data_IF_423068534896
#
_entry.id   IF_423068534896
#
_cell.length_a   1.000
_cell.length_b   1.000
_cell.length_c   1.000
_cell.angle_alpha   90.00
_cell.angle_beta   90.00
_cell.angle_gamma   90.00
#
_symmetry.space_group_name_H-M   'P 1'
#
loop_
_entity.id
_entity.type
_entity.pdbx_description
1 polymer ?
#
# COMPACT_ATOMS: atom_id res chain seq x y z
N UNK A 1 8.90 12.74 -13.47
CA UNK A 1 9.40 12.12 -14.06
C UNK A 1 9.12 10.40 -13.61
N UNK A 2 8.58 9.40 -14.48
CA UNK A 2 9.06 8.21 -14.28
C UNK A 2 7.29 7.31 -13.82
N UNK A 3 6.72 8.33 -13.43
CA UNK A 3 5.15 8.22 -13.44
C UNK A 3 4.06 7.07 -14.15
N UNK A 4 4.71 7.27 -15.17
CA UNK A 4 3.62 7.44 -16.82
C UNK A 4 3.30 5.88 -16.72
N UNK A 5 4.15 4.80 -16.17
CA UNK A 5 4.15 3.20 -15.87
C UNK A 5 3.24 3.01 -15.12
N UNK A 6 3.06 3.69 -13.44
CA UNK A 6 2.25 3.87 -12.21
C UNK A 6 1.12 4.31 -12.76
N UNK A 7 0.62 5.37 -13.24
CA UNK A 7 -0.50 5.80 -13.85
C UNK A 7 -1.21 4.91 -15.06
N UNK A 8 -0.52 4.44 -15.82
CA UNK A 8 -0.83 3.27 -16.68
C UNK A 8 -1.76 2.25 -16.05
N UNK A 9 -0.68 1.69 -15.18
CA UNK A 9 -0.95 0.22 -14.65
C UNK A 9 -2.65 0.39 -13.69
N UNK A 10 -2.54 1.92 -13.24
CA UNK A 10 -3.73 1.90 -12.14
C UNK A 10 -4.79 2.62 -13.65
N UNK A 11 -4.73 2.80 -14.09
CA UNK A 11 -6.07 3.61 -15.32
C UNK A 11 -6.26 1.69 -15.59
N UNK A 12 -5.46 0.85 -15.99
CA UNK A 12 -5.93 -0.21 -16.75
C UNK A 12 -6.71 -0.94 -15.66
N UNK A 13 -6.14 -1.18 -14.29
CA UNK A 13 -7.32 -1.71 -13.11
C UNK A 13 -8.31 -0.89 -13.18
N UNK A 14 -8.69 0.06 -13.06
CA UNK A 14 -9.64 0.98 -12.71
C UNK A 14 -10.54 0.75 -14.21
N UNK A 15 -10.37 0.71 -15.51
CA UNK A 15 -11.05 0.05 -16.52
C UNK A 15 -11.21 -0.63 -16.57
N UNK A 16 -10.57 -2.15 -16.17
CA UNK A 16 -11.45 -3.48 -15.70
C UNK A 16 -12.04 -3.55 -15.20
N UNK A 17 -11.84 -2.51 -13.78
CA UNK A 17 -13.28 -3.19 -12.68
C UNK A 17 -14.54 -1.82 -13.32
N UNK A 18 -14.54 -1.39 -13.84
CA UNK A 18 -15.43 -0.44 -14.35
C UNK A 18 -16.45 -1.59 -15.57
N UNK A 19 -15.70 -2.92 -16.12
CA UNK A 19 -15.75 -3.09 -17.10
C UNK A 19 -16.75 -4.59 -16.47
N UNK A 20 -16.40 -4.72 -15.07
CA UNK A 20 -16.95 -6.01 -14.16
C UNK A 20 -15.87 -7.16 -14.66
N UNK A 21 -14.41 -6.98 -14.75
CA UNK A 21 -13.36 -7.94 -15.35
C UNK A 21 -12.73 -8.10 -13.93
N UNK A 22 -12.95 -7.12 -12.75
CA UNK A 22 -11.90 -7.50 -11.68
C UNK A 22 -12.15 -8.52 -11.06
N UNK A 23 -11.73 -9.58 -10.48
CA UNK A 23 -12.13 -10.34 -9.47
C UNK A 23 -12.78 -9.64 -8.07
N UNK A 24 -14.19 -10.30 -8.22
CA UNK A 24 -15.21 -9.57 -7.32
C UNK A 24 -14.66 -10.06 -5.79
N UNK A 25 -13.80 -10.70 -5.32
CA UNK A 25 -13.40 -10.89 -4.27
C UNK A 25 -12.22 -9.88 -3.32
N UNK A 26 -11.60 -9.29 -4.54
CA UNK A 26 -10.90 -8.69 -4.44
C UNK A 26 -10.45 -7.19 -4.17
N UNK A 27 -9.85 -6.17 -3.78
CA UNK A 27 -9.84 -4.46 -4.11
C UNK A 27 -10.24 -4.29 -5.62
N UNK A 28 -10.52 -3.52 -5.82
CA UNK A 28 -10.01 -2.87 -7.41
C UNK A 28 -8.79 -3.08 -7.85
N UNK A 29 -7.80 -2.67 -7.29
CA UNK A 29 -6.31 -3.02 -7.85
C UNK A 29 -5.35 -2.84 -6.45
N UNK A 30 -4.22 -3.18 -6.45
CA UNK A 30 -3.31 -3.09 -5.11
C UNK A 30 -1.51 -2.80 -6.01
N UNK A 31 -0.95 -1.75 -5.44
CA UNK A 31 0.41 -1.43 -6.32
C UNK A 31 1.43 -1.05 -4.86
N UNK A 32 2.76 -1.75 -5.58
CA UNK A 32 3.27 -1.02 -4.60
C UNK A 32 4.39 -0.07 -5.09
N UNK A 33 4.53 1.28 -5.08
CA UNK A 33 5.37 2.10 -5.20
C UNK A 33 6.53 2.02 -4.74
N UNK A 34 7.50 2.08 -5.20
CA UNK A 34 9.20 2.13 -4.70
C UNK A 34 10.13 3.00 -5.00
N UNK A 35 10.56 3.78 -4.27
CA UNK A 35 11.87 4.82 -4.21
C UNK A 35 11.37 5.28 -3.24
N UNK A 36 12.49 6.42 -3.04
CA UNK A 36 12.71 7.63 -2.17
C UNK A 36 11.61 8.20 -1.60
N UNK A 37 11.19 8.30 0.02
CA UNK A 37 10.40 9.45 0.27
C UNK A 37 10.43 10.64 -0.65
N UNK A 38 8.81 11.22 0.00
CA UNK A 38 8.84 12.23 -1.15
C UNK A 38 8.76 12.92 -2.14
N UNK A 39 8.61 11.81 -2.89
CA UNK A 39 8.16 11.97 -4.70
C UNK A 39 7.03 11.87 -5.24
N UNK A 40 6.12 12.77 -4.29
CA UNK A 40 4.85 12.84 -4.91
C UNK A 40 3.86 11.86 -4.97
N UNK A 41 4.05 10.24 -3.97
CA UNK A 41 3.30 9.50 -3.92
C UNK A 41 1.87 9.85 -3.32
N UNK A 42 2.09 10.43 -2.40
CA UNK A 42 0.92 10.92 -1.48
C UNK A 42 0.13 11.81 -2.07
N UNK A 43 0.66 12.51 -3.15
CA UNK A 43 0.00 13.48 -4.11
C UNK A 43 -0.27 12.58 -5.10
N UNK A 44 -0.03 11.41 -5.60
CA UNK A 44 -0.73 10.49 -7.11
C UNK A 44 -2.07 10.06 -5.98
N UNK A 45 -1.76 9.46 -4.82
CA UNK A 45 -2.80 8.70 -4.23
C UNK A 45 -4.20 9.84 -4.17
N UNK A 46 -3.77 10.88 -3.59
CA UNK A 46 -4.96 11.91 -3.61
C UNK A 46 -5.63 12.26 -5.04
N UNK A 47 -5.25 12.81 -5.80
CA UNK A 47 -5.42 12.90 -7.36
C UNK A 47 -6.14 11.55 -7.49
N UNK A 48 -5.70 10.20 -7.71
CA UNK A 48 -6.96 9.10 -7.64
C UNK A 48 -7.55 9.19 -7.02
N UNK A 49 -7.77 9.31 -5.92
CA UNK A 49 -9.23 9.67 -5.31
C UNK A 49 -10.10 10.46 -5.61
N UNK A 50 -9.72 11.40 -6.20
CA UNK A 50 -10.84 12.59 -6.73
C UNK A 50 -10.76 12.24 -8.09
N UNK A 51 -9.76 11.78 -8.79
CA UNK A 51 -10.15 10.93 -10.63
C UNK A 51 -10.95 9.59 -10.21
N UNK A 52 -11.13 8.67 -8.84
CA UNK A 52 -12.07 7.71 -9.20
C UNK A 52 -13.53 7.69 -8.17
N UNK A 53 -13.36 8.74 -7.60
CA UNK A 53 -14.79 8.12 -6.46
C UNK A 53 -15.19 10.11 -6.01
N UNK A 54 -14.61 11.16 -6.86
CA UNK A 54 -15.03 12.45 -6.82
C UNK A 54 -14.32 13.41 -5.35
N UNK A 55 -13.74 13.08 -4.62
CA UNK A 55 -13.35 13.79 -3.51
C UNK A 55 -12.22 13.19 -3.18
N UNK A 56 -11.47 14.29 -2.84
CA UNK A 56 -9.72 14.37 -2.27
C UNK A 56 -9.42 13.25 -1.00
N UNK A 57 -10.71 13.88 -0.06
CA UNK A 57 -10.83 13.26 1.08
C UNK A 57 -11.04 11.86 1.04
N UNK A 58 -11.53 11.14 0.04
CA UNK A 58 -11.57 9.90 -0.28
C UNK A 58 -10.07 9.01 -0.19
N UNK A 59 -9.38 9.28 0.46
CA UNK A 59 -7.82 8.68 0.75
C UNK A 59 -7.85 8.90 2.10
N UNK A 60 -7.55 7.43 2.62
CA UNK A 60 -6.97 6.69 3.65
C UNK A 60 -5.67 6.66 3.92
N UNK A 61 -4.90 7.51 4.62
CA UNK A 61 -3.44 7.13 4.72
C UNK A 61 -2.92 6.33 6.32
N UNK A 62 -2.07 5.40 6.11
CA UNK A 62 -1.90 4.75 7.15
C UNK A 62 -0.27 5.02 7.04
N UNK A 63 0.09 5.81 7.96
CA UNK A 63 2.11 5.04 8.01
C UNK A 63 2.32 4.06 8.82
N UNK A 64 3.02 3.14 8.46
CA UNK A 64 3.66 1.80 8.84
C UNK A 64 4.54 2.19 10.14
N UNK A 65 5.18 2.98 9.76
CA UNK A 65 6.22 3.45 11.14
C UNK A 65 5.72 3.66 12.26
N UNK A 66 4.11 4.05 12.24
CA UNK A 66 3.42 3.85 13.81
C UNK A 66 3.27 2.47 13.92
N UNK A 67 3.31 1.39 13.25
CA UNK A 67 2.47 0.07 12.93
C UNK A 67 3.64 -0.57 13.53
N UNK A 68 4.81 -0.56 14.38
CA UNK A 68 6.00 -1.44 14.34
C UNK A 68 6.40 -2.51 15.07
N UNK A 69 5.32 -2.27 15.95
CA UNK A 69 5.32 -3.16 17.32
C UNK A 69 3.86 -3.85 17.70
N UNK A 70 4.69 -5.16 18.37
CA UNK A 70 3.11 -6.29 18.50
C UNK A 70 1.59 -5.93 18.51
N UNK A 71 1.51 -4.69 19.31
CA UNK A 71 0.32 -4.56 19.43
C UNK A 71 -0.01 -3.35 18.47
N UNK A 72 0.45 -3.24 17.44
CA UNK A 72 0.15 -2.26 16.25
C UNK A 72 -1.25 -3.22 15.73
N UNK A 73 -1.43 -4.45 15.31
CA UNK A 73 -2.53 -4.73 14.81
C UNK A 73 -3.97 -4.64 15.96
N UNK A 74 -4.07 -4.12 17.40
CA UNK A 74 -4.66 -3.70 18.08
C UNK A 74 -5.70 -2.57 17.36
N UNK A 75 -4.50 -1.67 17.03
CA UNK A 75 -4.60 -0.60 16.45
C UNK A 75 -5.07 -0.03 15.49
N UNK A 76 -4.95 -1.13 14.42
CA UNK A 76 -5.88 -1.17 12.82
C UNK A 76 -7.29 -1.74 13.14
N UNK A 77 -7.06 -2.56 13.47
CA UNK A 77 -8.51 -3.55 13.36
C UNK A 77 -9.18 -3.41 15.09
N UNK A 78 -8.66 -2.91 16.00
CA UNK A 78 -9.72 -2.51 17.08
C UNK A 78 -8.86 -3.70 18.37
N UNK A 79 -9.30 -2.96 19.43
CA UNK A 79 -8.71 -4.07 20.87
C UNK A 79 -9.83 -5.25 20.94
N UNK A 80 -9.20 -5.97 21.40
CA UNK A 80 -10.77 -7.48 22.46
C UNK A 80 -11.27 -6.68 23.12
N UNK A 81 -12.34 -7.57 23.68
CA UNK A 81 -13.04 -7.31 24.44
C UNK A 81 -12.08 -7.02 25.65
N UNK A 82 -12.84 -6.51 26.20
CA UNK A 82 -12.12 -5.69 27.64
C UNK A 82 -10.43 -4.96 28.19
N UNK A 83 -10.37 -4.87 27.11
CA UNK A 83 -9.00 -3.90 26.79
C UNK A 83 -9.16 -2.26 26.21
N UNK A 84 -8.69 -1.78 26.82
CA UNK A 84 -8.79 0.13 26.50
C UNK A 84 -8.69 0.10 25.33
N UNK A 85 -9.38 1.19 24.55
CA UNK A 85 -9.93 0.87 23.27
C UNK A 85 -10.57 0.19 22.28
N UNK A 86 -11.59 -0.81 22.84
CA UNK A 86 -12.26 -1.49 22.40
C UNK A 86 -13.48 -0.44 21.63
N UNK A 87 -14.41 0.45 22.08
CA UNK A 87 -15.09 0.99 21.54
C UNK A 87 -14.66 2.05 20.85
N UNK A 88 -13.48 2.49 20.54
CA UNK A 88 -13.25 3.02 19.53
C UNK A 88 -13.01 2.78 18.48
N UNK A 89 -12.79 1.56 17.98
CA UNK A 89 -12.95 0.50 16.90
C UNK A 89 -11.00 0.79 16.74
N UNK A 90 -10.86 0.15 15.24
CA UNK A 90 -9.50 -0.05 14.55
C UNK A 90 -9.44 1.62 13.59
N UNK A 91 -8.25 2.00 13.75
CA UNK A 91 -7.74 3.03 12.90
C UNK A 91 -8.00 2.80 11.29
N UNK A 92 -7.86 1.99 11.22
CA UNK A 92 -8.34 1.39 9.57
C UNK A 92 -9.42 0.62 8.98
N UNK A 93 -10.17 0.07 10.36
CA UNK A 93 -11.43 -0.82 10.22
C UNK A 93 -12.67 0.43 10.31
N UNK A 94 -12.46 1.37 11.04
CA UNK A 94 -13.31 2.24 11.24
C UNK A 94 -13.41 3.16 9.99
N UNK A 95 -11.93 3.53 9.69
CA UNK A 95 -12.03 4.82 8.28
C UNK A 95 -12.53 3.78 7.02
N UNK A 96 -12.21 2.52 6.84
CA UNK A 96 -12.58 2.11 5.84
C UNK A 96 -14.31 1.87 5.67
N UNK A 97 -14.73 1.22 6.60
CA UNK A 97 -16.14 1.53 7.50
C UNK A 97 -17.12 2.43 7.06
N UNK A 98 -16.30 3.83 7.50
CA UNK A 98 -17.11 4.76 7.05
C UNK A 98 -17.26 5.58 5.34
N UNK A 99 -16.10 4.69 4.74
CA UNK A 99 -15.66 5.21 3.74
C UNK A 99 -15.24 4.25 2.72
N UNK A 100 -16.17 3.49 2.06
CA UNK A 100 -15.70 2.02 1.18
C UNK A 100 -15.27 2.80 -0.02
N UNK A 101 -15.11 3.48 -0.43
CA UNK A 101 -15.21 3.72 -1.57
C UNK A 101 -14.11 4.86 -1.92
N UNK A 102 -12.46 4.36 -1.27
CA UNK A 102 -11.42 5.06 -1.17
C UNK A 102 -10.53 4.54 -2.00
N UNK A 103 -8.97 5.17 -2.03
CA UNK A 103 -8.02 4.94 -2.06
C UNK A 103 -7.17 4.77 -0.94
N UNK A 104 -6.55 3.48 -0.46
CA UNK A 104 -5.96 3.30 0.79
C UNK A 104 -4.31 3.30 0.62
N UNK A 105 -3.75 4.45 1.09
CA UNK A 105 -2.25 4.65 1.12
C UNK A 105 -1.50 4.29 2.77
N UNK A 106 -0.76 2.79 2.23
CA UNK A 106 0.00 2.29 3.44
C UNK A 106 1.52 2.76 3.22
N UNK A 107 2.18 3.71 3.67
CA UNK A 107 3.47 4.27 3.76
C UNK A 107 4.23 3.63 4.88
N UNK A 108 5.37 3.19 3.72
CA UNK A 108 6.80 2.88 4.69
C UNK A 108 6.37 1.01 4.74
N UNK A 109 5.80 0.05 3.67
CA UNK A 109 5.17 -1.04 3.71
C UNK A 109 5.94 -2.28 5.00
N UNK A 110 7.78 -2.06 4.66
CA UNK A 110 8.86 -2.43 5.07
C UNK A 110 9.24 -2.19 6.79
N UNK A 111 8.55 -1.35 7.50
CA UNK A 111 8.64 -1.01 9.02
C UNK A 111 7.35 -1.41 9.58
N UNK A 112 6.46 -2.16 9.20
CA UNK A 112 5.16 -3.07 9.67
C UNK A 112 5.70 -3.67 10.13
N UNK A 113 5.03 -4.53 11.39
CA UNK A 113 4.91 -5.47 12.34
C UNK A 113 4.56 -6.78 11.58
N UNK A 114 5.70 -7.87 11.37
CA UNK A 114 4.63 -9.03 10.66
C UNK A 114 3.17 -9.60 10.52
N UNK A 115 2.84 -9.53 11.77
CA UNK A 115 1.24 -9.51 12.14
C UNK A 115 0.75 -8.54 10.91
N UNK A 116 1.11 -7.33 10.82
CA UNK A 116 0.36 -6.21 10.17
C UNK A 116 0.42 -6.91 8.65
N UNK A 117 1.42 -7.17 8.43
CA UNK A 117 1.33 -8.11 7.08
C UNK A 117 0.06 -8.73 6.69
N UNK A 118 0.23 -9.77 7.56
CA UNK A 118 -0.89 -11.26 7.54
C UNK A 118 -1.79 -10.33 7.35
N UNK A 119 -2.43 -9.31 8.06
CA UNK A 119 -4.08 -8.22 7.99
C UNK A 119 -3.87 -7.97 6.65
N UNK A 120 -2.78 -7.11 6.24
CA UNK A 120 -2.77 -6.80 4.15
C UNK A 120 -2.49 -7.83 3.43
N UNK A 121 -1.90 -8.80 3.68
CA UNK A 121 -2.49 -9.87 2.66
C UNK A 121 -3.62 -10.42 2.68
N UNK A 122 -4.66 -10.79 3.83
CA UNK A 122 -6.29 -10.67 3.96
C UNK A 122 -6.52 -9.80 3.27
N UNK A 123 -6.34 -8.95 3.42
CA UNK A 123 -7.31 -7.36 2.47
C UNK A 123 -7.04 -7.54 0.53
N UNK A 124 -5.91 -7.76 0.66
CA UNK A 124 -5.13 -8.46 -0.93
C UNK A 124 -5.88 -9.38 -1.57
N UNK A 125 -6.37 -10.79 -0.43
CA UNK A 125 -6.53 -11.68 -1.23
C UNK A 125 -8.04 -11.97 -0.93
N UNK A 126 -8.73 -11.61 0.16
CA UNK A 126 -10.27 -11.79 0.86
C UNK A 126 -11.08 -10.87 0.70
N UNK A 127 -10.26 -9.50 0.27
CA UNK A 127 -11.03 -8.27 0.39
C UNK A 127 -11.92 -7.87 1.53
N UNK A 128 -11.46 -8.51 2.48
CA UNK A 128 -12.83 -8.32 3.70
C UNK A 128 -11.59 -8.32 4.70
N UNK A 129 -12.10 -7.48 6.40
CA UNK A 129 -11.50 -8.01 7.45
C UNK A 129 -12.32 -7.99 8.37
N UNK A 130 -12.72 -8.76 9.19
CA UNK A 130 -13.42 -9.20 10.67
C UNK A 130 -13.16 -7.96 11.58
N UNK A 131 -13.47 -7.09 12.16
CA UNK A 131 -12.82 -5.89 13.19
C UNK A 131 -13.06 -7.17 14.45
N UNK A 132 -12.97 -6.64 15.36
CA UNK A 132 -12.86 -6.96 17.08
C UNK A 132 -14.70 -6.78 17.68
N UNK A 133 -15.34 -5.93 17.08
CA UNK A 133 -16.90 -6.14 17.39
C UNK A 133 -17.21 -6.88 16.08
N UNK A 134 -16.70 -8.12 15.58
CA UNK A 134 -17.67 -8.85 14.98
C UNK A 134 -18.17 -8.72 13.45
N UNK A 135 -17.99 -7.26 13.25
CA UNK A 135 -18.21 -6.62 11.88
C UNK A 135 -17.14 -6.93 10.60
N UNK A 136 -17.74 -6.97 9.52
CA UNK A 136 -16.99 -7.40 8.35
C UNK A 136 -16.88 -6.46 8.13
N UNK A 137 -15.90 -5.73 7.02
CA UNK A 137 -15.63 -4.70 6.99
C UNK A 137 -14.86 -5.18 4.98
N UNK A 138 -15.49 -4.05 4.09
CA UNK A 138 -15.51 -4.53 2.83
C UNK A 138 -14.51 -3.63 2.26
N UNK A 139 -13.29 -3.90 1.62
CA UNK A 139 -12.45 -3.15 1.24
C UNK A 139 -12.46 -3.65 -0.70
N UNK A 140 -13.01 -4.38 -0.99
CA UNK A 140 -13.53 -4.42 -2.37
C UNK A 140 -13.85 -3.52 -3.56
N UNK A 141 -14.02 -2.20 -2.73
CA UNK A 141 -14.34 -1.18 -4.28
C UNK A 141 -13.21 -0.08 -3.26
N UNK A 142 -12.24 -0.16 -2.92
CA UNK A 142 -10.84 -0.09 -2.44
C UNK A 142 -9.49 -0.36 -3.75
N UNK A 143 -8.82 1.13 -3.84
CA UNK A 143 -7.42 0.76 -4.55
C UNK A 143 -6.34 0.85 -3.50
N UNK A 144 -5.82 -0.18 -3.45
CA UNK A 144 -4.83 0.10 -2.12
C UNK A 144 -3.16 0.08 -2.89
N UNK A 145 -2.41 0.99 -2.47
CA UNK A 145 -1.91 1.70 -2.71
C UNK A 145 -0.48 1.63 -1.63
N UNK A 146 0.68 1.00 -1.46
CA UNK A 146 2.03 0.65 -0.68
C UNK A 146 2.96 1.14 -1.50
N UNK A 147 3.66 2.01 0.09
CA UNK A 147 5.06 2.54 -0.39
C UNK A 147 6.26 1.76 0.39
N UNK A 148 7.19 1.77 -0.39
CA UNK A 148 8.20 1.37 0.21
C UNK A 148 9.65 1.84 -0.15
N UNK A 149 10.72 2.22 0.57
CA UNK A 149 11.92 2.43 0.54
C UNK A 149 13.19 1.36 0.17
N UNK A 150 12.73 0.44 0.36
CA UNK A 150 13.49 -0.83 0.17
C UNK A 150 14.48 -0.92 -1.11
N UNK A 151 15.91 -1.10 -0.64
CA UNK A 151 16.64 -0.77 -2.36
C UNK A 151 16.89 0.66 -2.57
N UNK A 152 16.59 2.01 -1.54
CA UNK A 152 16.71 3.00 -1.76
C UNK A 152 18.31 3.63 -1.38
N UNK A 153 18.05 3.00 -0.32
CA UNK A 153 19.43 3.01 0.03
C UNK A 153 20.99 2.87 -0.53
N UNK A 154 21.04 1.16 -1.00
CA UNK A 154 21.53 0.77 -1.55
C UNK A 154 22.08 1.49 -3.52
N UNK A 155 21.09 2.38 -3.54
CA UNK A 155 21.05 2.62 -5.28
C UNK A 155 22.10 4.19 -4.40
N UNK A 156 21.82 5.25 -3.05
CA UNK A 156 22.64 5.96 -2.72
C UNK A 156 23.83 5.74 -2.96
N UNK A 157 24.56 4.49 -1.75
CA UNK A 157 25.48 3.93 -2.27
C UNK A 157 26.26 4.34 -3.02
N UNK A 158 25.89 2.92 -4.26
CA UNK A 158 26.27 2.75 -5.14
C UNK A 158 26.73 4.37 -5.95
N UNK A 159 25.70 5.16 -6.34
CA UNK A 159 25.78 6.47 -6.41
C UNK A 159 27.17 7.14 -5.99
N UNK A 160 27.46 6.96 -4.85
CA UNK A 160 28.57 7.52 -3.83
C UNK A 160 30.03 6.88 -4.34
N UNK A 161 29.86 5.54 -4.61
CA UNK A 161 31.06 4.32 -4.96
C UNK A 161 31.91 5.07 -6.34
N UNK A 162 31.40 5.62 -6.76
CA UNK A 162 32.18 6.47 -8.26
C UNK A 162 31.79 5.64 -9.73
N UNK A 163 30.58 4.90 -9.82
CA UNK A 163 30.27 3.94 -11.10
C UNK A 163 30.03 5.08 -11.93
N UNK A 164 29.96 6.61 -11.87
CA UNK A 164 29.40 7.26 -12.82
C UNK A 164 29.83 7.44 -14.25
N UNK A 165 29.02 7.03 -14.86
CA UNK A 165 29.73 6.95 -16.59
C UNK A 165 28.35 6.15 -17.44
N UNK A 166 27.36 5.79 -16.78
CA UNK A 166 26.72 4.91 -17.22
C UNK A 166 25.40 5.54 -18.34
N UNK A 167 24.53 5.84 -19.34
CA UNK A 167 23.49 6.28 -20.34
C UNK A 167 22.23 6.43 -19.15
N UNK A 168 21.65 7.29 -18.86
CA UNK A 168 19.86 7.32 -18.33
C UNK A 168 19.36 6.09 -18.28
N UNK A 169 19.14 5.19 -19.64
CA UNK A 169 18.36 4.09 -19.72
C UNK A 169 19.06 2.91 -19.05
N UNK A 170 20.34 3.07 -18.65
CA UNK A 170 20.61 1.81 -18.37
C UNK A 170 20.87 1.75 -17.04
N UNK A 171 21.10 3.16 -16.22
CA UNK A 171 20.84 3.63 -14.55
C UNK A 171 19.47 3.14 -14.36
N UNK A 172 18.47 3.45 -14.79
CA UNK A 172 16.71 3.09 -14.56
C UNK A 172 16.56 0.80 -14.37
N UNK A 173 17.54 0.19 -15.56
CA UNK A 173 17.29 -0.75 -15.29
C UNK A 173 17.58 -1.27 -14.24
N UNK A 174 18.83 -0.97 -13.99
CA UNK A 174 19.48 -1.38 -12.85
C UNK A 174 18.83 -1.02 -11.41
N UNK A 175 18.66 0.31 -11.56
CA UNK A 175 17.62 0.66 -9.94
C UNK A 175 16.50 -0.31 -9.99
N UNK A 176 15.82 -0.85 -10.88
CA UNK A 176 14.49 -1.49 -11.07
C UNK A 176 15.12 -2.79 -10.32
N UNK A 177 16.39 -3.57 -11.23
CA UNK A 177 16.33 -4.66 -10.64
C UNK A 177 17.09 -5.02 -8.83
N UNK A 178 18.00 -4.26 -8.76
CA UNK A 178 18.14 -3.67 -7.25
C UNK A 178 17.07 -4.04 -6.12
N UNK A 179 16.01 -2.59 -6.57
CA UNK A 179 14.85 -2.60 -5.62
C UNK A 179 14.26 -3.90 -5.98
N UNK A 180 13.56 -4.23 -7.06
CA UNK A 180 13.02 -5.68 -7.06
C UNK A 180 13.60 -7.33 -6.33
N UNK A 181 14.87 -6.90 -6.11
CA UNK A 181 16.04 -7.80 -5.25
C UNK A 181 15.49 -7.71 -3.74
N UNK A 182 15.43 -6.26 -3.73
CA UNK A 182 15.46 -5.95 -2.33
C UNK A 182 13.82 -6.08 -1.99
N UNK A 183 13.06 -6.00 -2.59
CA UNK A 183 11.70 -6.11 -2.12
C UNK A 183 11.24 -7.81 -1.92
N UNK A 184 11.75 -8.75 -2.89
CA UNK A 184 12.00 -10.03 -3.00
C UNK A 184 12.73 -10.47 -1.38
N UNK A 185 13.74 -9.66 -0.81
CA UNK A 185 14.47 -10.50 0.10
C UNK A 185 13.52 -9.97 1.33
N UNK A 186 12.70 -8.90 1.27
CA UNK A 186 12.35 -7.97 2.44
C UNK A 186 10.83 -8.41 2.55
N UNK A 187 10.20 -9.40 1.87
CA UNK A 187 8.83 -9.59 1.39
C UNK A 187 8.35 -10.94 1.61
N UNK A 188 7.43 -11.42 2.17
CA UNK A 188 7.39 -13.00 1.48
C UNK A 188 6.70 -13.14 0.47
N UNK A 189 7.26 -14.29 -0.82
CA UNK A 189 6.54 -14.28 -1.41
C UNK A 189 4.88 -14.26 -1.70
N UNK A 190 3.95 -14.40 -0.62
CA UNK A 190 2.74 -14.46 -0.96
C UNK A 190 2.69 -13.07 -1.16
N UNK A 191 3.24 -11.84 -0.98
CA UNK A 191 2.89 -10.57 -0.63
C UNK A 191 3.23 -10.11 -1.78
N UNK A 192 4.16 -10.81 -2.81
CA UNK A 192 4.55 -10.24 -4.25
C UNK A 192 3.55 -10.55 -5.41
N UNK A 193 2.89 -11.57 -4.72
CA UNK A 193 2.13 -12.39 -6.22
C UNK A 193 0.45 -12.06 -6.20
#
# INVERSE_FOLDING_TARGET
>A
IGQNDAVNSISKAVRRARAGLKDPKRPIGSFIFLGPTGVGKTELARALAESMFGEDDAMIRVDMSEFMEKHAVSRLVGAPPGYVGHDDGGQLTEKVRRKPYSVILFDEIEKAHPDVFNILLQVLDDGHLTDTKGRTVDFRNTVIIMTSNVGAQELQDQRFAGFGGASEGSDYETVRKTMMKELKNSFRPEFLN
#
